data_IF_557845428591
#
_entry.id   IF_557845428591
#
_cell.length_a   1.000
_cell.length_b   1.000
_cell.length_c   1.000
_cell.angle_alpha   90.00
_cell.angle_beta   90.00
_cell.angle_gamma   90.00
#
_symmetry.space_group_name_H-M   'P 1'
#
loop_
_entity.id
_entity.type
_entity.pdbx_description
1 polymer ?
#
# COMPACT_ATOMS: atom_id res chain seq x y z
N UNK A 1 -3.83 16.36 -1.46
CA UNK A 1 -3.40 16.52 0.02
C UNK A 1 -2.60 14.85 -0.44
N UNK A 2 -1.63 14.94 -0.18
CA UNK A 2 -0.66 13.37 0.69
C UNK A 2 -0.55 13.47 1.88
N UNK A 3 -1.21 12.30 2.13
CA UNK A 3 -1.05 11.97 3.88
C UNK A 3 -0.05 11.26 4.53
N UNK A 4 0.99 11.94 5.01
CA UNK A 4 2.22 10.99 5.42
C UNK A 4 1.84 10.63 6.90
N UNK A 5 2.10 8.87 7.06
CA UNK A 5 2.15 8.72 9.05
C UNK A 5 3.18 8.94 9.51
N UNK A 6 3.25 9.45 10.67
CA UNK A 6 4.26 9.69 11.45
C UNK A 6 5.07 8.15 11.79
N UNK A 7 6.62 8.41 11.66
CA UNK A 7 7.26 6.92 11.59
C UNK A 7 7.21 5.89 13.25
N UNK A 8 6.60 4.99 12.50
CA UNK A 8 6.86 4.10 13.45
C UNK A 8 7.09 2.33 13.59
N UNK A 9 7.37 1.57 14.53
CA UNK A 9 7.69 0.47 14.80
C UNK A 9 6.36 -0.19 14.47
N UNK A 10 6.30 -1.67 13.55
CA UNK A 10 5.61 -2.43 13.23
C UNK A 10 5.99 -3.69 13.54
N UNK A 11 5.25 -4.60 14.27
CA UNK A 11 5.53 -5.78 14.75
C UNK A 11 4.45 -6.68 14.19
N UNK A 12 4.82 -7.73 13.62
CA UNK A 12 3.81 -9.23 12.87
C UNK A 12 4.19 -10.02 13.95
N UNK A 13 2.99 -10.98 14.13
CA UNK A 13 2.55 -11.89 14.90
C UNK A 13 1.97 -13.05 13.95
N UNK A 14 1.99 -14.33 14.10
CA UNK A 14 1.22 -15.55 14.03
C UNK A 14 0.64 -16.05 14.71
N UNK A 15 -0.88 -15.97 14.59
CA UNK A 15 -1.71 -16.53 15.92
C UNK A 15 -2.26 -17.62 15.08
N UNK A 16 -2.82 -18.59 15.98
CA UNK A 16 -3.98 -19.87 15.36
C UNK A 16 -5.47 -18.75 15.82
N UNK A 17 -6.12 -19.66 14.76
CA UNK A 17 -8.04 -19.57 15.11
C UNK A 17 -8.17 -19.46 16.58
N UNK A 18 -7.81 -20.06 17.62
CA UNK A 18 -8.24 -19.80 19.11
C UNK A 18 -7.83 -18.83 19.48
N UNK A 19 -6.43 -18.17 19.55
CA UNK A 19 -6.11 -16.79 19.71
C UNK A 19 -7.15 -15.79 19.39
N UNK A 20 -6.96 -16.15 17.53
CA UNK A 20 -7.88 -14.89 16.70
C UNK A 20 -9.35 -14.82 17.49
N UNK A 21 -10.31 -15.99 18.15
CA UNK A 21 -11.42 -15.48 18.94
C UNK A 21 -11.35 -14.85 20.01
N UNK A 22 -9.89 -15.75 20.70
CA UNK A 22 -10.11 -14.94 21.90
C UNK A 22 -9.69 -13.50 21.91
N UNK A 23 -8.67 -12.95 21.26
CA UNK A 23 -8.29 -11.77 20.94
C UNK A 23 -9.40 -10.80 20.27
N UNK A 24 -10.02 -11.35 19.73
CA UNK A 24 -11.35 -10.57 18.94
C UNK A 24 -12.89 -10.33 20.53
N UNK A 25 -12.62 -10.93 21.09
CA UNK A 25 -13.68 -11.23 22.39
C UNK A 25 -12.94 -10.21 23.37
N UNK A 26 -11.96 -10.18 23.23
CA UNK A 26 -11.49 -9.24 24.12
C UNK A 26 -11.41 -7.86 23.89
N UNK A 27 -10.76 -7.75 22.41
CA UNK A 27 -10.71 -6.39 21.74
C UNK A 27 -12.29 -5.37 21.68
N UNK A 28 -13.17 -6.22 21.55
CA UNK A 28 -14.38 -5.59 21.90
C UNK A 28 -15.09 -4.78 22.74
N UNK A 29 -14.78 -4.78 23.87
CA UNK A 29 -14.54 -4.13 24.79
C UNK A 29 -14.24 -3.12 25.03
N UNK A 30 -13.31 -2.69 23.73
CA UNK A 30 -11.62 -0.93 24.19
C UNK A 30 -11.91 -0.91 22.69
N UNK A 31 -12.21 -1.23 21.43
CA UNK A 31 -12.05 -0.85 20.39
C UNK A 31 -13.29 -1.39 19.53
N UNK A 32 -13.43 -0.31 18.38
CA UNK A 32 -14.53 -0.15 17.22
C UNK A 32 -13.98 -0.67 16.19
N UNK A 33 -14.95 -1.41 15.56
CA UNK A 33 -15.36 -2.13 14.33
C UNK A 33 -14.42 -0.54 13.20
N UNK A 34 -13.31 -1.16 12.24
CA UNK A 34 -12.88 -0.46 10.87
C UNK A 34 -14.74 0.17 10.41
N UNK A 35 -14.53 1.46 9.97
CA UNK A 35 -15.58 2.28 9.77
C UNK A 35 -15.94 1.85 7.84
N UNK A 36 -14.79 1.20 7.54
CA UNK A 36 -15.05 0.79 6.35
C UNK A 36 -15.65 -1.01 6.17
N UNK A 37 -15.83 -1.48 7.37
CA UNK A 37 -16.15 -2.49 7.93
C UNK A 37 -17.54 -2.61 7.52
N UNK A 38 -18.62 -3.40 6.62
CA UNK A 38 -19.92 -4.02 6.91
C UNK A 38 -20.28 -4.02 8.18
N UNK A 39 -21.72 -4.86 7.47
CA UNK A 39 -22.28 -5.42 8.52
C UNK A 39 -21.70 -6.27 9.09
N UNK A 40 -20.77 -7.51 8.15
CA UNK A 40 -20.32 -8.68 8.34
C UNK A 40 -19.04 -8.37 9.52
N UNK A 41 -18.36 -6.97 9.30
CA UNK A 41 -17.33 -6.53 10.19
C UNK A 41 -15.92 -7.31 9.13
N UNK A 42 -16.19 -7.41 7.97
CA UNK A 42 -15.42 -7.45 6.74
C UNK A 42 -15.58 -6.70 6.02
N UNK A 43 -14.22 -6.70 5.07
CA UNK A 43 -13.58 -6.05 3.69
C UNK A 43 -12.58 -6.12 2.77
N UNK A 44 -13.35 -6.30 1.63
CA UNK A 44 -12.37 -6.90 1.03
C UNK A 44 -10.96 -5.91 0.88
N UNK A 45 -9.99 -5.71 0.41
CA UNK A 45 -8.78 -4.66 0.38
C UNK A 45 -8.13 -5.72 -1.16
N UNK A 46 -8.21 -4.94 -1.75
CA UNK A 46 -7.08 -5.08 -3.84
C UNK A 46 -6.16 -4.27 -3.17
N UNK A 47 -5.44 -5.06 -3.64
CA UNK A 47 -3.45 -4.11 -3.83
C UNK A 47 -2.78 -4.33 -4.82
N UNK A 48 -2.49 -3.69 -5.72
CA UNK A 48 -1.52 -3.96 -6.99
C UNK A 48 -0.47 -3.13 -6.20
N UNK A 49 0.70 -4.57 -6.02
CA UNK A 49 2.23 -3.66 -5.97
C UNK A 49 3.02 -3.37 -7.31
N UNK A 50 4.32 -2.40 -6.96
CA UNK A 50 4.92 -2.38 -8.18
C UNK A 50 6.18 -3.16 -7.79
N UNK A 51 6.77 -3.38 -8.37
CA UNK A 51 8.19 -4.47 -8.78
C UNK A 51 8.89 -4.12 -9.65
N UNK A 52 10.35 -4.01 -10.11
CA UNK A 52 10.94 -4.33 -11.11
C UNK A 52 11.05 -5.76 -11.85
N UNK A 53 12.04 -6.24 -12.76
CA UNK A 53 12.18 -7.33 -13.49
C UNK A 53 12.63 -8.02 -12.86
N UNK A 54 13.97 -7.65 -11.90
CA UNK A 54 14.35 -8.57 -10.77
C UNK A 54 14.07 -8.57 -9.56
N UNK A 55 12.72 -8.26 -9.42
CA UNK A 55 11.78 -8.76 -7.91
C UNK A 55 12.42 -7.68 -6.81
N UNK A 56 13.35 -6.75 -6.81
CA UNK A 56 13.67 -5.95 -5.94
C UNK A 56 13.00 -5.71 -4.63
N UNK A 57 11.82 -5.28 -4.44
CA UNK A 57 11.09 -4.78 -3.65
C UNK A 57 10.59 -6.10 -2.94
N UNK A 58 10.48 -7.29 -3.51
CA UNK A 58 10.53 -8.73 -3.10
C UNK A 58 11.92 -9.14 -2.05
N UNK A 59 13.05 -8.81 -3.15
CA UNK A 59 14.32 -9.12 -2.58
C UNK A 59 14.87 -8.53 -1.09
N UNK A 60 14.31 -7.16 -1.45
CA UNK A 60 14.47 -6.19 -0.43
C UNK A 60 14.83 -6.53 0.67
N UNK A 61 12.90 -7.13 1.28
CA UNK A 61 12.42 -7.28 2.15
C UNK A 61 12.73 -8.81 2.29
N UNK A 62 12.79 -9.69 1.67
CA UNK A 62 13.23 -11.30 2.18
C UNK A 62 14.85 -11.27 2.89
N UNK A 63 15.84 -10.19 1.84
CA UNK A 63 17.43 -10.22 2.26
C UNK A 63 16.88 -9.43 3.90
N UNK A 64 16.26 -8.68 4.17
CA UNK A 64 15.67 -8.35 5.37
C UNK A 64 16.56 -6.28 5.29
N UNK A 65 17.03 -5.90 4.07
CA UNK A 65 17.41 -4.53 3.81
C UNK A 65 16.76 -3.37 4.83
N UNK A 66 17.69 -2.96 5.70
CA UNK A 66 17.35 -2.17 6.67
C UNK A 66 16.51 -0.80 6.10
N UNK A 67 16.64 -0.53 4.66
CA UNK A 67 16.31 0.45 4.33
C UNK A 67 15.65 -0.02 2.79
N UNK A 68 14.28 0.23 2.89
CA UNK A 68 13.48 -0.40 1.62
C UNK A 68 12.22 0.49 1.36
N UNK A 69 11.96 0.40 0.39
CA UNK A 69 10.44 0.89 -0.42
C UNK A 69 9.53 -0.12 -0.83
N UNK A 70 8.23 0.26 -0.65
CA UNK A 70 7.53 -0.56 -1.91
C UNK A 70 6.41 0.65 -2.23
N UNK A 71 5.88 0.70 -3.52
CA UNK A 71 4.58 1.35 -3.98
C UNK A 71 3.63 -0.19 -4.12
N UNK A 72 2.15 0.49 -4.11
CA UNK A 72 1.33 -0.19 -4.53
C UNK A 72 0.12 1.12 -4.78
N UNK A 73 -1.09 0.43 -5.26
CA UNK A 73 -2.01 0.94 -5.86
C UNK A 73 -2.95 0.06 -4.77
N UNK A 74 -4.48 0.80 -3.85
CA UNK A 74 -5.22 0.28 -3.28
C UNK A 74 -6.64 0.37 -3.67
N UNK A 75 -7.64 -0.15 -3.27
CA UNK A 75 -9.02 0.20 -3.08
C UNK A 75 -9.21 -0.87 -2.19
N UNK A 76 -10.80 -0.64 -1.51
CA UNK A 76 -11.68 -1.13 -0.98
C UNK A 76 -13.21 -1.44 -1.67
N UNK A 77 -13.37 -2.71 -1.16
CA UNK A 77 -14.69 -3.48 -1.46
C UNK A 77 -15.34 -2.63 -2.58
N UNK A 78 -14.77 -3.03 -3.85
CA UNK A 78 -14.70 -2.84 -5.63
C UNK A 78 -15.26 -0.84 -5.58
N UNK A 79 -15.05 -0.52 -4.58
CA UNK A 79 -15.36 0.98 -4.58
C UNK A 79 -14.14 2.02 -5.27
N UNK A 80 -14.48 2.20 -6.44
CA UNK A 80 -13.31 2.68 -7.47
C UNK A 80 -13.65 4.33 -7.46
N UNK A 81 -14.21 4.81 -6.54
CA UNK A 81 -14.04 5.98 -6.05
C UNK A 81 -12.88 6.89 -5.04
N UNK A 82 -12.82 5.18 -4.27
CA UNK A 82 -11.34 5.83 -3.25
C UNK A 82 -9.90 4.58 -3.35
N UNK A 83 -9.72 4.95 -4.87
CA UNK A 83 -8.24 4.71 -4.93
C UNK A 83 -7.05 5.28 -4.52
N UNK A 84 -6.46 5.27 -3.58
CA UNK A 84 -4.87 5.24 -3.13
C UNK A 84 -3.91 4.33 -3.81
N UNK A 85 -2.95 5.55 -4.09
CA UNK A 85 -1.18 5.48 -4.46
C UNK A 85 -1.00 5.25 -3.04
N UNK A 86 0.23 4.09 -2.57
CA UNK A 86 0.75 4.23 -1.37
C UNK A 86 2.00 3.90 -1.66
N UNK A 87 2.97 4.62 -0.93
CA UNK A 87 4.47 3.87 -0.25
C UNK A 87 4.46 3.69 0.41
N UNK A 88 4.86 2.50 1.14
CA UNK A 88 5.62 2.47 2.40
C UNK A 88 6.92 1.76 2.27
N UNK A 89 7.40 3.10 3.20
CA UNK A 89 9.01 3.31 3.28
C UNK A 89 9.63 2.67 4.87
N UNK A 90 10.64 1.84 4.94
CA UNK A 90 11.26 1.14 6.36
C UNK A 90 12.68 1.61 6.52
N UNK A 91 13.05 2.45 7.42
CA UNK A 91 14.17 2.97 7.48
C UNK A 91 14.65 2.35 8.90
N UNK A 92 15.64 1.54 9.53
CA UNK A 92 15.94 1.43 10.51
C UNK A 92 15.15 0.93 11.22
N UNK A 93 13.98 -0.28 10.50
CA UNK A 93 13.09 -0.66 11.70
C UNK A 93 11.78 0.24 11.58
N UNK A 94 11.93 1.77 11.48
CA UNK A 94 10.64 2.43 11.33
C UNK A 94 9.98 2.70 10.33
N UNK A 95 8.86 2.73 9.96
CA UNK A 95 7.52 2.18 9.15
C UNK A 95 7.40 3.71 8.54
N UNK A 96 7.28 4.02 7.73
CA UNK A 96 6.24 5.25 7.53
C UNK A 96 5.54 5.35 6.04
N UNK A 97 4.60 5.68 5.91
CA UNK A 97 3.48 5.50 5.03
C UNK A 97 2.95 6.73 4.29
N UNK A 98 3.15 6.62 3.13
CA UNK A 98 2.63 7.81 1.90
C UNK A 98 1.30 7.72 1.52
N UNK A 99 0.95 8.23 1.54
CA UNK A 99 -0.77 7.67 0.34
C UNK A 99 -1.21 9.38 -0.49
N UNK A 100 -1.52 9.23 -1.26
CA UNK A 100 -2.50 9.96 -2.11
C UNK A 100 -3.32 9.31 -3.19
N UNK A 101 -4.24 10.51 -3.45
CA UNK A 101 -5.43 9.56 -4.18
C UNK A 101 -5.42 9.51 -5.30
N UNK A 102 -5.96 9.02 -6.24
CA UNK A 102 -5.73 8.39 -7.85
C UNK A 102 -7.49 8.12 -8.16
N UNK A 103 -7.70 8.72 -9.55
CA UNK A 103 -8.66 8.17 -10.17
C UNK A 103 -8.71 6.82 -10.82
N UNK A 104 -10.04 6.36 -11.21
CA UNK A 104 -10.01 5.18 -12.16
C UNK A 104 -9.11 5.53 -13.31
N UNK A 105 -9.17 6.80 -13.94
CA UNK A 105 -8.44 6.96 -15.44
C UNK A 105 -7.23 6.75 -15.06
N UNK A 106 -6.56 7.48 -14.01
CA UNK A 106 -5.34 7.60 -13.48
C UNK A 106 -4.72 6.50 -13.17
N UNK A 107 -5.52 5.65 -12.88
CA UNK A 107 -4.92 3.78 -12.90
C UNK A 107 -5.20 3.46 -13.94
N UNK A 108 -6.06 3.51 -14.76
CA UNK A 108 -6.09 2.61 -16.58
C UNK A 108 -4.76 3.02 -16.96
N UNK A 109 -4.20 4.50 -17.03
CA UNK A 109 -3.15 4.75 -17.76
C UNK A 109 -2.17 4.55 -17.22
N UNK A 110 -1.48 4.15 -15.74
CA UNK A 110 -0.72 3.58 -15.62
C UNK A 110 -0.44 2.49 -15.50
N UNK A 111 -1.73 1.54 -16.23
CA UNK A 111 -1.85 -0.20 -16.32
C UNK A 111 -1.28 -0.49 -17.53
N UNK A 112 -1.54 1.03 -18.82
CA UNK A 112 -1.41 0.65 -19.79
C UNK A 112 -0.15 1.23 -20.51
N UNK A 113 1.02 1.61 -19.29
CA UNK A 113 2.18 2.34 -19.22
C UNK A 113 1.99 4.04 -19.51
N UNK A 114 0.98 4.28 -19.31
CA UNK A 114 0.92 6.02 -19.88
C UNK A 114 0.84 6.92 -18.97
N UNK A 115 1.93 6.98 -18.70
CA UNK A 115 2.38 7.43 -17.52
C UNK A 115 2.92 9.36 -17.46
N UNK A 116 3.24 9.86 -18.67
CA UNK A 116 3.82 10.83 -18.81
C UNK A 116 3.20 12.12 -18.04
N UNK A 117 1.82 11.95 -18.05
CA UNK A 117 0.75 12.58 -17.19
C UNK A 117 1.17 13.11 -15.78
N UNK A 118 2.03 11.41 -15.07
CA UNK A 118 2.27 11.79 -13.87
C UNK A 118 3.71 12.80 -13.42
N UNK A 119 4.69 13.23 -14.27
CA UNK A 119 5.49 14.60 -13.83
C UNK A 119 4.88 15.87 -13.83
N UNK A 120 3.59 15.61 -14.88
CA UNK A 120 3.03 17.56 -14.31
C UNK A 120 2.18 17.34 -13.11
N UNK A 121 1.72 16.16 -12.57
CA UNK A 121 1.06 16.15 -11.44
C UNK A 121 1.27 17.04 -9.79
N UNK A 122 0.15 17.47 -9.38
CA UNK A 122 0.44 18.53 -8.76
C UNK A 122 0.76 17.44 -6.56
N UNK A 123 0.82 16.08 -6.96
CA UNK A 123 1.01 15.14 -5.52
C UNK A 123 2.26 14.81 -6.05
N UNK A 124 2.95 14.71 -5.33
CA UNK A 124 5.08 14.43 -4.87
C UNK A 124 4.72 13.14 -5.22
N UNK A 125 4.17 12.04 -4.79
CA UNK A 125 4.10 10.88 -4.35
C UNK A 125 4.04 10.17 -6.01
N UNK A 126 3.02 10.71 -6.70
CA UNK A 126 2.88 10.47 -8.03
C UNK A 126 4.29 10.90 -9.02
N UNK A 127 4.53 11.82 -8.93
CA UNK A 127 5.80 11.97 -9.45
C UNK A 127 7.03 11.29 -9.19
N UNK A 128 7.26 10.90 -7.35
CA UNK A 128 7.69 9.99 -7.69
C UNK A 128 7.85 8.42 -7.66
N UNK A 129 6.40 7.89 -7.97
CA UNK A 129 6.49 6.66 -8.50
C UNK A 129 6.81 6.72 -10.41
N UNK A 130 6.72 8.08 -10.97
CA UNK A 130 7.04 8.44 -12.33
C UNK A 130 8.69 8.26 -12.53
N UNK A 131 9.67 8.40 -11.83
CA UNK A 131 10.53 8.84 -11.92
C UNK A 131 11.37 7.38 -10.69
N UNK A 132 10.49 6.43 -10.30
CA UNK A 132 11.15 5.03 -10.54
C UNK A 132 10.44 4.31 -11.24
N UNK A 133 9.25 4.50 -11.81
CA UNK A 133 9.04 3.73 -12.52
C UNK A 133 9.71 3.64 -14.18
N UNK A 134 10.90 5.09 -14.46
CA UNK A 134 11.71 5.34 -15.77
C UNK A 134 12.93 5.22 -15.03
N UNK A 135 13.36 5.40 -14.10
CA UNK A 135 14.84 5.17 -13.49
C UNK A 135 14.84 3.51 -12.90
N UNK A 136 14.23 2.65 -12.56
CA UNK A 136 14.47 1.23 -11.69
C UNK A 136 13.33 0.38 -12.52
N UNK A 137 12.99 0.95 -13.62
CA UNK A 137 11.58 -0.09 -14.66
C UNK A 137 10.69 -0.55 -14.18
N UNK A 138 9.88 -0.23 -12.67
CA UNK A 138 8.98 -0.58 -11.99
C UNK A 138 8.05 -0.32 -12.75
N UNK A 139 6.59 -1.68 -12.40
CA UNK A 139 5.59 -1.96 -13.18
C UNK A 139 4.87 -2.56 -12.12
N UNK A 140 3.96 -2.50 -12.48
CA UNK A 140 2.36 -3.15 -11.59
C UNK A 140 2.81 -4.51 -11.88
N UNK A 141 2.78 -5.18 -10.73
CA UNK A 141 3.81 -7.00 -11.47
C UNK A 141 2.43 -7.72 -10.22
N UNK A 142 2.39 -7.41 -9.06
CA UNK A 142 1.46 -8.28 -8.06
C UNK A 142 0.25 -7.58 -7.55
N UNK A 143 -1.14 -8.26 -7.92
CA UNK A 143 -2.14 -8.38 -7.75
C UNK A 143 -2.45 -9.23 -6.09
N UNK A 144 -3.23 -8.77 -4.68
CA UNK A 144 -3.26 -8.90 -3.80
C UNK A 144 -4.90 -8.76 -3.41
#
# INVERSE_FOLDING_TARGET
MIFITKPRHELKFFINVADYFAIKNRIKHIASLDLNSGVSGTYHIRSLYFDNFNDKALLEKVNGYSKREKFRIRYYNDNFNFIRLEKKSKINGLCTKFSAPLTKEQCEKILNNDIEWMLNSNKSLIQELYFKMKSQMLKPKTLV
#
